data_IF_703868377398
#
_entry.id   IF_703868377398
#
_cell.length_a   1.000
_cell.length_b   1.000
_cell.length_c   1.000
_cell.angle_alpha   90.00
_cell.angle_beta   90.00
_cell.angle_gamma   90.00
#
_symmetry.space_group_name_H-M   'P 1'
#
loop_
_entity.id
_entity.type
_entity.pdbx_description
1 polymer ?
#
# COMPACT_ATOMS: atom_id res chain seq x y z
N UNK A 1 -38.36 43.70 -11.03
CA UNK A 1 -37.33 43.60 -11.28
C UNK A 1 -36.65 42.80 -10.03
N UNK A 2 -35.89 41.81 -10.73
CA UNK A 2 -35.42 41.00 -9.19
C UNK A 2 -33.61 41.25 -9.05
N UNK A 3 -32.95 41.36 -8.42
CA UNK A 3 -31.79 41.68 -8.03
C UNK A 3 -31.19 40.77 -7.83
N UNK A 4 -30.10 40.99 -8.76
CA UNK A 4 -28.79 39.60 -8.74
C UNK A 4 -27.89 39.33 -7.65
N UNK A 5 -28.00 38.48 -7.04
CA UNK A 5 -27.39 38.39 -6.14
C UNK A 5 -26.36 37.75 -6.94
N UNK A 6 -25.35 38.28 -7.30
CA UNK A 6 -23.77 38.05 -8.01
C UNK A 6 -23.28 36.80 -6.75
N UNK A 7 -23.04 35.94 -6.56
CA UNK A 7 -22.60 34.64 -5.95
C UNK A 7 -21.30 34.65 -6.59
N UNK A 8 -20.03 34.91 -5.83
CA UNK A 8 -18.87 35.31 -6.71
C UNK A 8 -18.82 33.22 -6.58
N UNK A 9 -18.01 32.81 -7.93
CA UNK A 9 -17.80 31.32 -7.88
C UNK A 9 -16.62 30.81 -6.82
N UNK A 10 -16.86 29.91 -6.10
CA UNK A 10 -16.72 28.79 -5.03
C UNK A 10 -15.02 28.82 -6.01
N UNK A 11 -13.99 29.81 -5.05
CA UNK A 11 -12.53 30.24 -5.03
C UNK A 11 -12.09 29.06 -4.22
N UNK A 12 -11.52 27.83 -3.99
CA UNK A 12 -10.68 27.32 -3.40
C UNK A 12 -9.82 27.78 -2.22
N UNK A 13 -10.02 28.03 -1.35
CA UNK A 13 -8.97 28.46 -0.33
C UNK A 13 -7.81 27.82 -0.69
N UNK A 14 -6.37 28.84 -1.06
CA UNK A 14 -5.24 28.37 -1.81
C UNK A 14 -4.69 27.98 0.01
N UNK A 15 -4.92 26.63 0.02
CA UNK A 15 -4.38 26.05 1.43
C UNK A 15 -3.06 26.65 2.28
N UNK A 16 -2.91 27.04 3.11
CA UNK A 16 -2.01 27.34 3.63
C UNK A 16 -0.89 26.65 3.39
N UNK A 17 0.20 27.37 3.12
CA UNK A 17 1.55 27.16 2.62
C UNK A 17 1.84 25.73 2.48
N UNK A 18 1.60 25.44 1.11
CA UNK A 18 2.08 23.78 1.03
C UNK A 18 4.08 23.90 0.92
N UNK A 19 3.59 23.03 2.30
CA UNK A 19 5.32 22.73 2.98
C UNK A 19 6.28 22.41 1.71
N UNK A 20 7.28 22.46 1.29
CA UNK A 20 7.97 21.84 0.24
C UNK A 20 9.09 21.20 1.23
N UNK A 21 8.71 19.94 1.50
CA UNK A 21 10.03 18.92 1.57
C UNK A 21 11.02 18.78 1.06
N UNK A 22 12.09 18.81 0.85
CA UNK A 22 13.25 18.51 0.48
C UNK A 22 14.28 17.05 0.67
N UNK A 23 13.94 16.30 0.12
CA UNK A 23 14.17 14.62 0.12
C UNK A 23 15.66 14.38 0.06
N UNK A 24 16.26 15.23 -0.93
CA UNK A 24 17.47 15.23 -1.25
C UNK A 24 18.69 15.80 0.00
N UNK A 25 19.53 14.46 -0.16
CA UNK A 25 20.92 14.77 1.39
C UNK A 25 20.10 14.44 2.61
N UNK A 26 18.87 13.68 2.53
CA UNK A 26 18.55 13.22 3.99
C UNK A 26 18.41 11.42 3.69
N UNK A 27 18.52 10.54 4.89
CA UNK A 27 18.40 9.32 4.79
C UNK A 27 16.78 9.44 4.73
N UNK A 28 16.36 8.85 4.02
CA UNK A 28 15.27 7.56 3.61
C UNK A 28 14.77 6.32 4.20
N UNK A 29 13.54 6.08 4.34
CA UNK A 29 13.23 4.95 5.02
C UNK A 29 12.34 4.67 4.04
N UNK A 30 12.66 3.55 3.23
CA UNK A 30 11.92 3.18 2.45
C UNK A 30 11.44 1.26 2.38
N UNK A 31 9.86 1.24 2.35
CA UNK A 31 9.51 -0.36 2.70
C UNK A 31 9.83 -0.73 0.87
N UNK A 32 10.34 -2.32 0.73
CA UNK A 32 9.75 -2.58 -0.65
C UNK A 32 9.24 -3.83 -1.06
N UNK A 33 8.56 -3.99 -1.68
CA UNK A 33 7.41 -5.29 -2.11
C UNK A 33 7.84 -5.49 -3.34
N UNK A 34 7.32 -6.93 -3.60
CA UNK A 34 7.65 -7.39 -4.92
C UNK A 34 5.76 -7.81 -5.20
N UNK A 35 5.21 -7.71 -6.09
CA UNK A 35 4.35 -8.28 -6.69
C UNK A 35 3.71 -8.71 -7.74
N UNK A 36 3.25 -9.95 -7.76
CA UNK A 36 3.35 -10.83 -9.32
C UNK A 36 1.39 -11.03 -9.33
N UNK A 37 1.30 -10.71 -10.24
CA UNK A 37 -0.05 -11.50 -11.19
C UNK A 37 0.38 -12.37 -11.64
N UNK A 38 0.02 -14.10 -11.93
CA UNK A 38 0.27 -14.92 -12.62
C UNK A 38 -0.87 -15.67 -13.33
N UNK A 39 -1.63 -15.45 -14.60
CA UNK A 39 -2.35 -15.98 -15.54
C UNK A 39 -2.55 -17.30 -16.08
N UNK A 40 -3.21 -18.15 -15.96
CA UNK A 40 -2.77 -19.53 -16.67
C UNK A 40 -4.21 -19.92 -17.97
N UNK A 41 -4.40 -19.90 -19.07
CA UNK A 41 -5.26 -20.45 -19.49
C UNK A 41 -6.47 -21.26 -18.48
N UNK A 42 -5.94 -21.58 -17.49
CA UNK A 42 -7.08 -22.61 -16.66
C UNK A 42 -7.32 -21.33 -15.67
N UNK A 43 -6.57 -20.50 -15.76
CA UNK A 43 -7.29 -19.20 -14.86
C UNK A 43 -6.92 -17.75 -15.31
N UNK A 44 -7.82 -17.37 -16.59
CA UNK A 44 -7.75 -16.49 -17.42
C UNK A 44 -7.96 -15.03 -17.13
N UNK A 45 -8.80 -14.74 -15.82
CA UNK A 45 -8.91 -13.57 -15.54
C UNK A 45 -8.43 -13.37 -13.85
N UNK A 46 -7.97 -12.22 -13.84
CA UNK A 46 -7.49 -11.66 -12.13
C UNK A 46 -8.89 -10.46 -12.07
N UNK A 47 -9.50 -11.18 -11.06
CA UNK A 47 -11.34 -10.52 -10.84
C UNK A 47 -10.97 -8.66 -10.54
N UNK A 48 -9.45 -8.36 -9.94
CA UNK A 48 -9.72 -7.05 -9.65
C UNK A 48 -9.06 -7.27 -7.86
N UNK A 49 -8.81 -5.84 -7.52
CA UNK A 49 -8.09 -5.66 -6.22
C UNK A 49 -8.94 -5.02 -5.76
N UNK A 50 -8.98 -5.02 -4.31
CA UNK A 50 -9.83 -3.97 -3.36
C UNK A 50 -9.59 -2.92 -2.91
N UNK A 51 -10.25 -1.85 -2.89
CA UNK A 51 -10.17 -0.73 -2.63
C UNK A 51 -9.35 -0.73 -1.14
N UNK A 52 -7.74 0.35 -1.08
CA UNK A 52 -7.20 0.30 0.07
C UNK A 52 -5.78 1.29 -0.10
N UNK A 53 -5.38 1.81 1.54
CA UNK A 53 -4.18 2.91 1.23
C UNK A 53 -3.51 1.87 1.68
N UNK A 54 -1.71 2.11 1.52
CA UNK A 54 -0.84 1.19 1.84
C UNK A 54 -0.54 1.66 3.05
N UNK A 55 0.00 0.05 3.90
CA UNK A 55 0.65 0.40 5.23
C UNK A 55 -0.44 0.65 6.35
N UNK A 56 -0.20 0.77 7.54
CA UNK A 56 -0.89 1.01 8.76
C UNK A 56 -0.23 2.03 9.56
N UNK A 57 -0.87 2.45 10.79
CA UNK A 57 -0.75 3.48 11.13
C UNK A 57 0.97 3.57 11.62
N UNK A 58 1.55 2.20 12.04
CA UNK A 58 3.05 2.03 12.75
C UNK A 58 3.81 2.26 11.07
N UNK A 59 3.10 1.52 9.94
CA UNK A 59 4.26 1.90 8.76
C UNK A 59 4.77 3.30 8.29
N UNK A 60 3.99 4.27 8.78
CA UNK A 60 4.08 5.81 8.50
C UNK A 60 4.14 6.22 7.30
N UNK A 61 3.23 5.36 5.83
CA UNK A 61 3.99 5.65 5.05
C UNK A 61 2.72 6.54 4.26
N UNK A 62 3.67 7.72 3.52
CA UNK A 62 3.23 9.20 3.18
C UNK A 62 2.88 8.71 1.76
N UNK A 63 4.20 7.51 0.66
CA UNK A 63 3.68 8.27 -0.42
C UNK A 63 4.15 6.99 -1.26
N UNK A 64 3.48 6.52 -2.09
CA UNK A 64 3.93 5.24 -2.37
C UNK A 64 4.65 5.21 -4.59
N UNK A 65 5.16 4.64 -4.60
CA UNK A 65 5.48 4.57 -5.87
C UNK A 65 5.57 3.25 -6.51
N UNK A 66 5.54 3.04 -7.55
CA UNK A 66 4.83 1.29 -8.47
C UNK A 66 5.84 1.77 -9.51
N UNK A 67 6.41 0.26 -10.00
CA UNK A 67 7.40 0.36 -10.96
C UNK A 67 6.63 -1.51 -11.21
N UNK A 68 6.32 -0.93 -12.94
CA UNK A 68 5.29 -2.35 -13.78
C UNK A 68 6.89 -2.84 -14.46
N UNK A 69 7.51 -3.59 -14.05
CA UNK A 69 8.79 -3.77 -14.86
C UNK A 69 8.75 -5.02 -15.76
N UNK A 70 7.55 -5.53 -15.38
CA UNK A 70 7.63 -7.12 -16.30
C UNK A 70 5.83 -7.45 -16.63
N UNK A 71 5.45 -6.71 -18.03
CA UNK A 71 3.71 -7.31 -17.89
C UNK A 71 3.85 -8.03 -19.43
N UNK A 72 3.06 -9.21 -19.80
CA UNK A 72 3.68 -10.14 -21.15
C UNK A 72 1.79 -10.94 -20.90
N UNK A 73 1.09 -10.82 -21.88
CA UNK A 73 0.21 -11.57 -22.53
C UNK A 73 -1.28 -11.15 -21.76
N UNK A 74 -1.57 -10.03 -21.17
CA UNK A 74 -2.29 -9.68 -20.78
C UNK A 74 -3.38 -8.47 -20.93
N UNK A 75 -4.37 -8.54 -21.55
CA UNK A 75 -5.50 -7.16 -21.59
C UNK A 75 -5.22 -6.30 -21.18
N UNK A 76 -4.87 -4.73 -21.73
CA UNK A 76 -5.51 -3.35 -20.69
C UNK A 76 -5.59 -3.42 -18.56
N UNK A 77 -4.25 -3.63 -17.82
CA UNK A 77 -4.49 -3.43 -16.43
C UNK A 77 -4.95 -1.41 -16.42
N UNK A 78 -5.33 -2.01 -15.29
CA UNK A 78 -5.21 -0.11 -14.64
C UNK A 78 -5.91 -0.01 -13.39
N UNK A 79 -4.84 0.98 -13.15
CA UNK A 79 -5.14 1.54 -11.57
C UNK A 79 -5.85 2.69 -11.23
N UNK A 80 -7.14 2.33 -10.47
CA UNK A 80 -8.21 3.55 -10.32
C UNK A 80 -7.95 3.71 -9.12
N UNK A 81 -8.15 5.33 -8.49
CA UNK A 81 -7.82 6.57 -8.10
C UNK A 81 -9.13 6.87 -7.06
N UNK A 82 -9.51 6.67 -6.01
CA UNK A 82 -10.48 7.65 -5.40
C UNK A 82 -10.05 8.17 -4.21
N UNK A 83 -10.62 9.68 -3.90
CA UNK A 83 -10.54 10.43 -2.68
C UNK A 83 -10.78 9.69 -1.92
N UNK A 84 -10.50 10.40 -0.33
CA UNK A 84 -10.96 9.90 0.76
C UNK A 84 -12.02 10.41 1.02
N UNK A 85 -13.20 9.94 0.96
CA UNK A 85 -14.71 10.17 1.74
C UNK A 85 -14.91 10.45 2.72
N UNK A 86 -14.54 11.61 3.02
CA UNK A 86 -14.53 12.27 4.40
C UNK A 86 -15.83 12.66 5.26
N UNK A 87 -17.01 12.29 4.31
CA UNK A 87 -18.10 12.53 4.44
C UNK A 87 -19.05 11.07 5.64
N UNK A 88 -18.32 10.84 7.59
CA UNK A 88 -19.51 10.26 7.89
C UNK A 88 -20.96 10.78 7.44
N UNK A 89 -22.02 9.94 7.92
CA UNK A 89 -23.01 10.35 8.38
C UNK A 89 -23.31 10.03 9.93
N UNK A 90 -22.81 9.31 10.24
CA UNK A 90 -22.92 8.99 11.49
C UNK A 90 -22.14 9.10 13.01
N UNK A 91 -21.02 10.31 12.73
CA UNK A 91 -20.49 10.92 14.01
C UNK A 91 -21.02 12.31 13.75
N UNK A 92 -20.91 12.98 14.96
CA UNK A 92 -22.10 14.79 15.07
C UNK A 92 -20.58 15.57 14.85
N UNK A 93 -19.11 15.46 13.82
CA UNK A 93 -18.54 15.66 13.03
C UNK A 93 -19.12 16.35 12.19
N UNK A 94 -19.45 17.78 11.99
CA UNK A 94 -19.32 18.60 10.67
C UNK A 94 -19.96 17.68 9.51
N UNK A 95 -21.14 17.68 9.23
CA UNK A 95 -21.77 17.82 7.74
C UNK A 95 -21.00 18.88 7.68
N UNK A 96 -21.10 19.38 6.02
CA UNK A 96 -21.31 20.45 5.39
C UNK A 96 -22.14 21.09 5.31
N UNK A 97 -21.64 22.50 6.15
CA UNK A 97 -22.88 23.35 6.90
C UNK A 97 -23.98 24.14 5.27
N UNK A 98 -24.55 22.84 4.91
CA UNK A 98 -25.17 23.62 4.11
C UNK A 98 -26.70 23.99 4.35
N UNK A 99 -27.19 24.76 3.56
CA UNK A 99 -29.25 24.50 4.38
C UNK A 99 -29.82 23.54 3.57
N UNK A 100 -30.31 22.90 4.38
CA UNK A 100 -31.74 21.97 4.62
C UNK A 100 -32.02 22.35 2.94
N UNK A 101 -31.55 21.54 2.21
CA UNK A 101 -32.31 21.46 0.27
C UNK A 101 -31.75 22.35 -0.50
N UNK A 102 -30.49 22.85 0.28
CA UNK A 102 -29.36 22.95 -1.06
C UNK A 102 -28.77 21.94 -2.13
N UNK A 103 -29.69 21.11 -3.19
CA UNK A 103 -29.04 19.93 -3.45
C UNK A 103 -28.07 20.38 -4.79
N UNK A 104 -28.20 21.91 -5.17
CA UNK A 104 -27.61 22.40 -6.38
C UNK A 104 -26.48 22.60 -6.14
N UNK A 105 -26.04 23.50 -4.73
CA UNK A 105 -24.64 23.84 -4.03
C UNK A 105 -24.11 22.75 -3.94
N UNK A 106 -24.74 21.42 -3.37
CA UNK A 106 -23.79 20.44 -3.12
C UNK A 106 -23.46 19.57 -3.63
N UNK A 107 -24.08 19.25 -5.27
CA UNK A 107 -23.80 18.78 -6.18
C UNK A 107 -22.25 19.62 -7.07
N UNK A 108 -22.81 20.52 -7.10
CA UNK A 108 -22.05 21.73 -8.08
C UNK A 108 -20.19 22.10 -7.31
N UNK A 109 -20.56 21.89 -5.88
CA UNK A 109 -19.06 22.07 -5.12
C UNK A 109 -18.46 20.82 -5.33
N UNK A 110 -18.92 19.82 -4.97
CA UNK A 110 -18.45 18.68 -4.29
C UNK A 110 -18.84 17.48 -5.48
N UNK A 111 -19.56 17.58 -6.23
CA UNK A 111 -20.38 16.06 -7.20
C UNK A 111 -20.64 15.11 -6.56
N UNK A 112 -21.25 15.70 -5.50
CA UNK A 112 -21.98 14.12 -4.47
C UNK A 112 -23.64 14.28 -4.75
N UNK A 113 -24.26 13.55 -4.96
CA UNK A 113 -25.61 12.81 -4.76
C UNK A 113 -26.13 12.83 -3.44
N UNK A 114 -27.01 12.98 -3.20
CA UNK A 114 -27.73 12.12 -1.62
C UNK A 114 -28.23 10.73 -2.36
N UNK A 115 -27.75 9.86 -1.38
CA UNK A 115 -27.93 8.35 -1.61
C UNK A 115 -26.68 7.63 -2.89
N UNK A 116 -26.03 8.22 -2.68
CA UNK A 116 -25.10 8.18 -3.41
C UNK A 116 -23.50 7.91 -2.65
N UNK A 117 -22.81 6.57 -3.15
CA UNK A 117 -21.37 6.61 -2.49
C UNK A 117 -20.59 8.08 -2.32
N UNK A 118 -20.19 8.07 -1.67
CA UNK A 118 -19.67 9.33 -1.12
C UNK A 118 -17.80 9.91 -1.93
N UNK A 119 -18.04 8.88 -2.58
CA UNK A 119 -16.34 7.91 -3.06
C UNK A 119 -16.33 8.60 -4.95
N UNK A 120 -16.12 10.15 -4.80
CA UNK A 120 -15.77 10.53 -6.45
C UNK A 120 -14.53 9.99 -7.20
N UNK A 121 -14.89 9.14 -8.31
CA UNK A 121 -13.70 8.29 -8.65
C UNK A 121 -12.87 9.24 -9.53
N UNK A 122 -11.79 10.05 -8.98
CA UNK A 122 -10.69 10.75 -9.57
C UNK A 122 -10.21 10.20 -11.08
N UNK A 123 -10.23 9.11 -11.01
CA UNK A 123 -9.99 8.37 -12.66
C UNK A 123 -9.14 6.88 -12.59
N UNK A 124 -8.70 6.68 -13.19
CA UNK A 124 -7.87 5.67 -13.76
C UNK A 124 -6.22 5.84 -14.46
N UNK A 125 -5.57 5.15 -14.38
CA UNK A 125 -4.43 5.12 -15.06
C UNK A 125 -4.13 3.61 -15.83
N UNK A 126 -3.65 3.60 -17.03
CA UNK A 126 -3.10 2.53 -17.60
C UNK A 126 -1.98 2.05 -17.01
N UNK A 127 -1.65 0.90 -16.46
CA UNK A 127 -0.47 0.25 -16.20
C UNK A 127 -0.20 -0.77 -17.09
N UNK A 128 0.99 -0.31 -17.83
CA UNK A 128 2.15 -0.80 -18.90
C UNK A 128 3.37 -1.08 -18.36
N UNK A 129 4.26 -2.32 -19.01
CA UNK A 129 5.28 -2.22 -18.94
C UNK A 129 6.28 -0.63 -18.95
N UNK A 130 7.11 -1.28 -17.84
CA UNK A 130 8.38 -0.07 -18.01
C UNK A 130 7.89 1.46 -17.36
N UNK A 131 6.62 1.28 -16.58
CA UNK A 131 5.71 2.58 -16.38
C UNK A 131 5.92 2.64 -14.76
N UNK A 132 6.31 3.71 -14.27
CA UNK A 132 6.52 4.21 -12.98
C UNK A 132 5.17 4.85 -12.37
N UNK A 133 4.53 5.40 -11.41
CA UNK A 133 3.74 5.70 -10.75
C UNK A 133 3.86 6.30 -9.55
N UNK A 134 3.63 7.13 -8.68
CA UNK A 134 4.29 7.77 -7.96
C UNK A 134 2.99 8.60 -7.44
N UNK A 135 2.59 8.10 -6.45
CA UNK A 135 1.17 9.38 -5.90
C UNK A 135 1.19 9.48 -3.95
N UNK A 136 0.51 10.28 -3.91
CA UNK A 136 0.45 10.60 -2.25
C UNK A 136 -0.40 9.17 -1.50
N UNK A 137 0.19 9.04 -0.44
CA UNK A 137 -0.55 7.88 0.68
C UNK A 137 -2.40 8.12 0.93
N UNK A 138 -2.53 9.05 0.16
CA UNK A 138 -3.47 9.65 1.00
C UNK A 138 -5.16 9.44 -0.24
N UNK A 139 -4.66 8.77 -1.10
CA UNK A 139 -5.80 8.15 -1.93
C UNK A 139 -5.76 6.84 -1.77
N UNK A 140 -7.50 6.28 -1.59
CA UNK A 140 -7.51 4.86 -2.25
C UNK A 140 -7.06 4.55 -3.15
N UNK A 141 -6.75 3.12 -3.58
CA UNK A 141 -6.80 3.10 -4.87
C UNK A 141 -7.21 1.11 -5.13
N UNK A 142 -6.88 0.93 -6.85
CA UNK A 142 -7.97 -0.27 -6.49
C UNK A 142 -7.33 -0.87 -7.78
N UNK A 143 -7.19 -1.65 -8.01
CA UNK A 143 -6.65 -2.74 -9.66
C UNK A 143 -7.69 -3.31 -10.30
N UNK A 144 -7.70 -2.60 -11.14
CA UNK A 144 -8.99 -3.41 -11.64
C UNK A 144 -8.97 -4.65 -12.96
N UNK A 145 -10.04 -5.13 -12.84
CA UNK A 145 -9.65 -6.45 -13.40
C UNK A 145 -9.45 -7.00 -14.61
N UNK A 146 -8.60 -7.71 -14.96
CA UNK A 146 -7.96 -8.09 -16.13
C UNK A 146 -7.76 -9.40 -16.50
N UNK A 147 -7.73 -9.77 -18.01
CA UNK A 147 -6.69 -11.19 -18.43
C UNK A 147 -6.30 -11.16 -19.53
N UNK A 148 -6.31 -12.70 -19.57
CA UNK A 148 -5.30 -12.81 -21.14
C UNK A 148 -5.50 -12.44 -22.42
N UNK A 149 -4.71 -11.58 -23.02
CA UNK A 149 -4.87 -11.12 -24.05
C UNK A 149 -4.79 -12.58 -25.14
N UNK A 150 -4.30 -13.61 -25.31
CA UNK A 150 -4.09 -14.78 -25.93
C UNK A 150 -4.65 -15.45 -25.01
N UNK A 151 -5.75 -16.28 -24.81
CA UNK A 151 -6.31 -17.19 -23.62
C UNK A 151 -5.34 -18.47 -23.94
N UNK A 152 -4.72 -18.81 -24.94
CA UNK A 152 -4.11 -20.20 -25.24
C UNK A 152 -2.46 -20.13 -24.77
N UNK A 153 -1.93 -19.08 -24.10
CA UNK A 153 -0.67 -19.31 -23.83
C UNK A 153 -0.76 -18.22 -22.00
N UNK A 154 -0.13 -18.72 -21.13
CA UNK A 154 -0.21 -17.81 -19.81
C UNK A 154 0.28 -16.34 -20.14
N UNK A 155 0.26 -15.88 -18.81
CA UNK A 155 0.37 -14.34 -18.83
C UNK A 155 0.89 -13.35 -17.61
N UNK A 156 1.26 -12.45 -17.41
CA UNK A 156 1.86 -12.26 -16.13
C UNK A 156 1.86 -10.13 -16.21
N UNK A 157 1.68 -10.06 -14.77
CA UNK A 157 2.12 -8.98 -14.70
C UNK A 157 3.12 -8.39 -13.87
N UNK A 158 4.09 -7.72 -13.19
CA UNK A 158 5.06 -8.25 -12.25
C UNK A 158 5.42 -6.01 -11.89
N UNK A 159 5.36 -6.04 -10.43
CA UNK A 159 5.28 -5.29 -9.86
C UNK A 159 6.60 -5.08 -8.90
N UNK A 160 6.82 -4.10 -8.54
CA UNK A 160 8.19 -3.45 -7.70
C UNK A 160 7.56 -1.72 -6.89
N UNK A 161 6.91 -1.92 -6.20
CA UNK A 161 6.36 -1.33 -5.05
C UNK A 161 7.38 -0.92 -3.84
N UNK A 162 7.07 0.60 -3.80
CA UNK A 162 8.66 1.56 -2.91
C UNK A 162 7.47 2.15 -2.11
N UNK A 163 7.37 2.07 -0.63
CA UNK A 163 6.55 2.68 0.39
C UNK A 163 7.39 3.28 1.06
N UNK A 164 7.37 4.75 0.64
CA UNK A 164 7.95 6.13 1.12
C UNK A 164 7.64 6.34 2.62
N UNK A 165 8.33 6.12 3.80
CA UNK A 165 8.27 6.15 5.17
C UNK A 165 7.95 7.64 5.62
N UNK A 166 7.73 8.06 6.38
CA UNK A 166 7.29 9.88 6.77
C UNK A 166 8.69 10.14 7.03
N UNK A 167 9.68 10.87 6.41
CA UNK A 167 10.95 11.10 6.88
C UNK A 167 11.31 12.02 8.24
N UNK A 168 10.13 12.86 8.48
CA UNK A 168 10.20 13.19 10.27
C UNK A 168 10.58 11.92 11.40
N UNK A 169 9.58 11.00 10.86
CA UNK A 169 9.85 9.86 11.73
C UNK A 169 10.50 8.55 11.37
N UNK A 170 11.49 8.24 12.63
CA UNK A 170 12.53 6.56 12.30
C UNK A 170 11.61 5.47 12.68
N UNK A 171 11.61 4.73 12.08
CA UNK A 171 10.67 3.27 12.93
C UNK A 171 12.17 2.96 12.66
N UNK A 172 11.78 0.91 13.29
CA UNK A 172 12.71 0.19 13.19
C UNK A 172 12.97 -0.53 11.59
N UNK A 173 14.21 -1.16 11.09
CA UNK A 173 14.56 -1.34 9.80
C UNK A 173 15.38 -2.45 10.06
N UNK A 174 15.62 -2.91 8.70
CA UNK A 174 16.95 -3.68 8.43
C UNK A 174 18.07 -2.75 8.59
N UNK A 175 18.35 -1.81 8.78
CA UNK A 175 19.63 -1.45 9.78
C UNK A 175 19.58 -1.59 11.31
N UNK A 176 18.69 -1.34 11.77
CA UNK A 176 18.04 -1.48 13.51
C UNK A 176 18.59 -3.14 13.89
N UNK A 177 17.69 -3.89 12.91
CA UNK A 177 17.60 -5.41 13.07
C UNK A 177 18.47 -6.44 12.01
N UNK A 178 18.98 -6.93 12.93
CA UNK A 178 19.94 -7.96 11.89
C UNK A 178 18.92 -9.16 11.05
N UNK A 179 19.96 -10.23 10.11
CA UNK A 179 19.17 -10.94 9.21
C UNK A 179 18.90 -12.12 10.27
N UNK A 180 17.38 -12.57 10.51
CA UNK A 180 16.82 -13.17 11.38
C UNK A 180 16.76 -14.68 10.95
N UNK A 181 17.41 -14.92 9.74
CA UNK A 181 17.54 -16.65 9.03
C UNK A 181 19.03 -17.27 9.47
N UNK A 182 18.50 -18.17 10.34
CA UNK A 182 19.93 -19.09 10.44
C UNK A 182 20.81 -19.75 10.21
N UNK A 183 20.40 -19.88 8.23
CA UNK A 183 21.32 -20.32 7.29
C UNK A 183 22.20 -19.38 7.09
N UNK A 184 21.76 -17.65 7.34
CA UNK A 184 22.28 -16.85 6.79
C UNK A 184 23.57 -16.58 7.90
N UNK A 185 23.28 -16.96 9.37
CA UNK A 185 23.94 -16.71 10.13
C UNK A 185 25.17 -17.92 10.45
N UNK A 186 24.65 -19.47 9.94
CA UNK A 186 25.66 -20.37 9.70
C UNK A 186 26.90 -20.11 9.06
N UNK A 187 26.12 -19.56 7.32
CA UNK A 187 26.90 -19.11 6.33
C UNK A 187 27.80 -18.51 6.90
N UNK A 188 27.98 -17.53 7.48
CA UNK A 188 28.46 -16.47 7.97
C UNK A 188 29.80 -16.80 8.51
N UNK A 189 29.51 -17.69 9.39
CA UNK A 189 30.39 -18.47 10.54
C UNK A 189 31.13 -19.19 9.77
N UNK A 190 30.78 -20.05 8.68
CA UNK A 190 31.82 -20.93 7.99
C UNK A 190 32.67 -19.98 6.98
N UNK A 191 32.47 -18.74 6.89
CA UNK A 191 33.19 -17.89 6.01
C UNK A 191 34.62 -17.44 6.95
N UNK A 192 34.17 -17.61 8.48
CA UNK A 192 35.27 -16.53 9.20
C UNK A 192 36.11 -17.54 9.38
N UNK A 193 37.27 -17.41 8.84
CA UNK A 193 38.80 -17.79 8.47
C UNK A 193 38.92 -18.09 10.28
N UNK A 194 38.54 -17.94 11.49
CA UNK A 194 38.73 -18.34 12.92
C UNK A 194 38.64 -19.27 13.40
N UNK A 195 37.39 -19.80 12.94
CA UNK A 195 36.03 -20.76 13.01
C UNK A 195 36.60 -22.01 12.29
N UNK A 196 37.06 -21.94 10.67
CA UNK A 196 37.21 -22.66 10.34
C UNK A 196 38.36 -23.90 10.84
N UNK A 197 39.02 -22.99 11.81
CA UNK A 197 40.89 -24.01 12.61
C UNK A 197 40.23 -24.49 13.96
N UNK A 198 38.79 -23.98 13.89
CA UNK A 198 38.28 -25.15 15.56
C UNK A 198 38.13 -26.62 14.85
N UNK A 199 38.27 -27.69 15.69
CA UNK A 199 38.00 -29.21 15.63
C UNK A 199 35.99 -29.22 15.83
N UNK A 200 35.49 -29.95 15.08
CA UNK A 200 33.91 -30.15 14.83
C UNK A 200 33.19 -29.62 16.22
N UNK A 201 33.76 -30.04 17.21
CA UNK A 201 33.28 -30.78 18.69
C UNK A 201 32.71 -29.30 18.63
N UNK A 202 33.62 -27.63 19.11
CA UNK A 202 34.01 -26.58 19.24
C UNK A 202 32.98 -25.64 18.55
N UNK A 203 32.98 -26.05 16.92
CA UNK A 203 32.51 -25.74 16.06
C UNK A 203 30.65 -25.34 16.70
N UNK A 204 30.73 -27.00 16.92
CA UNK A 204 28.92 -27.36 16.82
C UNK A 204 28.28 -26.49 18.26
N UNK A 205 28.99 -26.69 19.43
CA UNK A 205 28.82 -26.19 20.44
C UNK A 205 28.84 -24.55 19.89
N UNK A 206 29.49 -23.58 19.32
CA UNK A 206 29.77 -22.18 18.98
C UNK A 206 28.16 -22.14 17.95
N UNK A 207 27.94 -22.72 17.33
CA UNK A 207 26.92 -22.33 16.68
C UNK A 207 25.43 -22.77 17.12
N UNK A 208 25.59 -24.02 18.40
CA UNK A 208 24.38 -24.59 19.11
C UNK A 208 24.17 -22.79 20.01
N UNK A 209 25.03 -22.13 20.40
CA UNK A 209 24.56 -21.36 21.33
C UNK A 209 24.44 -20.01 20.03
N UNK A 210 24.90 -19.69 19.23
CA UNK A 210 25.24 -18.77 18.42
C UNK A 210 23.25 -18.50 17.33
N UNK A 211 22.76 -19.86 17.72
CA UNK A 211 21.19 -20.25 16.70
C UNK A 211 20.12 -20.22 17.42
N UNK A 212 20.73 -20.39 19.29
CA UNK A 212 20.03 -20.48 20.18
C UNK A 212 18.63 -19.79 20.42
N UNK A 213 19.11 -18.76 20.28
CA UNK A 213 17.88 -16.87 20.20
C UNK A 213 17.44 -17.14 18.66
N UNK A 214 17.56 -17.55 17.65
CA UNK A 214 17.38 -17.32 16.16
C UNK A 214 16.12 -18.03 16.24
N UNK A 215 14.96 -17.32 15.19
CA UNK A 215 14.04 -17.84 14.87
C UNK A 215 13.52 -19.30 14.05
N UNK A 216 13.27 -20.00 13.87
CA UNK A 216 13.34 -21.30 12.80
C UNK A 216 12.38 -20.70 11.66
N UNK A 217 12.53 -21.38 10.56
CA UNK A 217 12.04 -20.99 9.18
C UNK A 217 10.27 -21.26 9.44
N UNK A 218 10.06 -21.93 10.52
CA UNK A 218 8.63 -22.78 10.38
C UNK A 218 7.89 -21.25 11.77
N UNK A 219 9.13 -21.03 12.94
CA UNK A 219 8.33 -20.18 13.51
C UNK A 219 8.14 -18.94 12.55
N UNK A 220 9.16 -18.54 11.84
CA UNK A 220 9.15 -17.13 11.31
C UNK A 220 8.03 -16.98 10.12
N UNK A 221 7.45 -18.10 9.74
CA UNK A 221 6.45 -18.93 9.00
C UNK A 221 4.91 -18.44 9.26
N UNK A 222 4.91 -19.02 10.87
CA UNK A 222 3.69 -18.76 11.77
C UNK A 222 3.52 -17.47 12.07
N UNK A 223 4.79 -16.90 12.71
CA UNK A 223 5.01 -15.22 12.87
C UNK A 223 3.95 -14.36 11.48
N UNK A 224 5.06 -14.89 10.19
CA UNK A 224 3.89 -14.15 8.95
C UNK A 224 2.52 -14.43 9.04
N UNK A 225 1.97 -15.36 9.15
CA UNK A 225 0.95 -15.77 8.94
C UNK A 225 -0.08 -15.34 10.29
N UNK A 226 0.57 -15.13 11.69
CA UNK A 226 -0.03 -14.23 12.60
C UNK A 226 -0.58 -12.51 12.08
N UNK A 227 0.85 -12.51 11.70
CA UNK A 227 1.25 -10.56 10.84
C UNK A 227 0.26 -10.25 9.95
N UNK A 228 -0.75 -11.93 8.60
CA UNK A 228 -1.09 -11.72 7.64
C UNK A 228 -2.74 -11.45 8.37
N UNK A 229 -2.77 -12.71 9.38
CA UNK A 229 -4.13 -12.15 10.37
C UNK A 229 -4.63 -11.05 11.09
N UNK A 230 -3.66 -10.59 11.44
CA UNK A 230 -3.38 -9.49 12.05
C UNK A 230 -4.19 -8.61 11.22
N UNK A 231 -3.30 -8.06 10.16
CA UNK A 231 -3.77 -7.65 8.86
C UNK A 231 -5.10 -7.44 8.26
N UNK A 232 -5.65 -9.04 8.08
CA UNK A 232 -6.71 -9.47 7.88
C UNK A 232 -7.94 -9.11 8.87
N UNK A 233 -7.60 -9.00 10.25
CA UNK A 233 -8.25 -8.64 11.34
C UNK A 233 -8.99 -7.05 11.41
N UNK A 234 -7.50 -6.52 11.38
CA UNK A 234 -8.05 -4.92 11.36
C UNK A 234 -8.19 -4.37 10.21
N UNK A 235 -8.34 -4.98 8.90
CA UNK A 235 -9.55 -4.65 8.06
C UNK A 235 -10.87 -4.69 8.41
N UNK A 236 -10.79 -5.70 8.85
CA UNK A 236 -12.62 -6.05 9.86
C UNK A 236 -12.87 -5.42 10.90
N UNK A 237 -11.78 -4.92 11.88
CA UNK A 237 -12.20 -4.04 13.26
C UNK A 237 -12.52 -2.46 12.93
N UNK A 238 -10.90 -2.30 12.02
CA UNK A 238 -11.49 -0.91 11.18
C UNK A 238 -12.44 -0.57 10.16
N UNK A 239 -12.98 -1.59 9.75
CA UNK A 239 -14.47 -1.54 8.86
C UNK A 239 -15.47 -1.48 9.20
N UNK A 240 -15.22 -1.74 11.06
CA UNK A 240 -16.70 -1.14 11.83
C UNK A 240 -16.78 0.01 12.59
N UNK A 241 -15.59 0.44 12.81
CA UNK A 241 -15.33 1.66 13.43
C UNK A 241 -14.99 3.17 12.49
N UNK A 242 -14.31 2.86 11.14
CA UNK A 242 -14.13 3.96 10.60
C UNK A 242 -13.92 3.94 8.71
N UNK A 243 -14.20 2.82 8.27
CA UNK A 243 -14.63 2.66 6.82
C UNK A 243 -15.10 1.48 6.36
N UNK A 244 -16.04 1.55 4.91
CA UNK A 244 -15.44 1.10 3.70
C UNK A 244 -14.19 0.38 3.32
N UNK A 245 -13.58 -0.09 4.43
CA UNK A 245 -11.93 -0.25 3.97
C UNK A 245 -11.28 -1.36 4.30
N UNK A 246 -10.52 -2.02 3.05
CA UNK A 246 -9.52 -3.05 3.07
C UNK A 246 -8.65 -2.34 3.03
N UNK A 247 -7.51 -2.82 4.14
CA UNK A 247 -6.60 -2.44 3.82
C UNK A 247 -5.32 -3.78 3.17
N UNK A 248 -4.76 -3.48 2.25
CA UNK A 248 -4.15 -4.35 1.46
C UNK A 248 -2.73 -3.73 0.87
N UNK A 249 -1.82 -4.78 1.47
CA UNK A 249 -0.50 -4.46 0.77
C UNK A 249 -0.12 -4.54 -0.72
N UNK A 250 -1.68 -4.35 -1.52
CA UNK A 250 -1.21 -5.28 -2.86
C UNK A 250 -1.06 -6.66 -2.55
N UNK A 251 -2.02 -7.23 -1.77
CA UNK A 251 -1.40 -8.99 -1.39
C UNK A 251 -2.79 -9.45 -2.14
N UNK A 252 -2.55 -10.47 -3.47
CA UNK A 252 -3.61 -11.37 -4.60
C UNK A 252 -3.03 -12.62 -4.02
#
# INVERSE_FOLDING_TARGET
>A
MAGDSGANPFAPQLLAERIHVRLSGHTLQIITKLANVELTPENPKYPGGSWHIEGMENEKIVATGIYYYASENITESRLAFSPRSGLRADDGGRGVIHQQWDYKGYAAAFGLYIAEPLNQEIGSIVTTEDKCLVFPNIYQHCVAPFGLADPTKPGFRKILCFFLVDPFTKIASTSDVPAQQTEWFVNALEEAQALQRLPQELWDIIVGYAIEDMMSVEEAKKEREKLMKERSNMVHDQSTIVFETSFNMCEH
#
